data_IF_082344188673
#
_entry.id   IF_082344188673
#
_cell.length_a   1.000
_cell.length_b   1.000
_cell.length_c   1.000
_cell.angle_alpha   90.00
_cell.angle_beta   90.00
_cell.angle_gamma   90.00
#
_symmetry.space_group_name_H-M   'P 1'
#
loop_
_entity.id
_entity.type
_entity.pdbx_description
1 polymer ?
#
# COMPACT_ATOMS: atom_id res chain seq x y z
N UNK A 1 -13.10 6.73 -30.15
CA UNK A 1 -13.58 5.94 -29.00
C UNK A 1 -12.82 5.88 -27.66
N UNK A 2 -13.18 7.04 -26.93
CA UNK A 2 -12.54 7.11 -25.89
C UNK A 2 -12.77 6.73 -24.34
N UNK A 3 -11.92 6.20 -23.68
CA UNK A 3 -12.42 5.69 -22.08
C UNK A 3 -11.25 5.92 -21.54
N UNK A 4 -11.48 6.16 -19.65
CA UNK A 4 -11.13 6.80 -19.02
C UNK A 4 -10.34 5.64 -18.55
N UNK A 5 -8.79 5.40 -18.65
CA UNK A 5 -7.63 4.56 -18.01
C UNK A 5 -7.53 4.18 -17.00
N UNK A 6 -7.39 3.16 -16.11
CA UNK A 6 -6.92 3.30 -14.71
C UNK A 6 -5.46 2.27 -14.96
N UNK A 7 -4.88 2.20 -13.80
CA UNK A 7 -3.83 1.43 -12.94
C UNK A 7 -4.39 0.67 -11.97
N UNK A 8 -3.77 -0.41 -11.75
CA UNK A 8 -4.35 -0.94 -10.59
C UNK A 8 -2.55 -1.20 -9.69
N UNK A 9 -2.31 -0.87 -8.86
CA UNK A 9 -1.25 -0.98 -8.00
C UNK A 9 -1.27 -2.31 -7.23
N UNK A 10 -0.32 -3.32 -6.99
CA UNK A 10 -0.07 -4.58 -5.85
C UNK A 10 0.79 -3.78 -4.86
N UNK A 11 0.16 -4.20 -3.53
CA UNK A 11 1.11 -3.26 -2.73
C UNK A 11 1.23 -4.45 -1.37
N UNK A 12 2.81 -4.67 -0.72
CA UNK A 12 2.70 -5.51 0.04
C UNK A 12 3.42 -4.80 1.30
N UNK A 13 3.45 -5.04 2.45
CA UNK A 13 3.37 -4.17 3.67
C UNK A 13 4.57 -5.24 4.15
N UNK A 14 5.94 -4.73 4.56
CA UNK A 14 6.95 -5.09 5.06
C UNK A 14 7.06 -4.83 6.38
N UNK A 15 7.49 -5.53 7.30
CA UNK A 15 7.60 -5.02 9.09
C UNK A 15 9.20 -5.18 8.87
N UNK A 16 10.21 -4.21 8.62
CA UNK A 16 11.64 -4.49 8.72
C UNK A 16 11.81 -4.36 10.44
N UNK A 17 11.57 -4.22 11.37
CA UNK A 17 11.54 -3.92 12.90
C UNK A 17 11.56 -5.16 13.82
N UNK A 18 10.46 -5.71 12.90
CA UNK A 18 10.51 -7.89 13.62
C UNK A 18 11.66 -7.93 13.62
N UNK A 19 12.57 -7.93 12.52
CA UNK A 19 13.91 -8.41 12.47
C UNK A 19 15.03 -7.93 13.71
N UNK A 20 14.93 -6.88 13.97
CA UNK A 20 15.07 -6.55 15.04
C UNK A 20 15.18 -7.36 16.72
N UNK A 21 13.59 -8.18 16.42
CA UNK A 21 14.02 -8.81 17.77
C UNK A 21 14.63 -10.35 17.96
N UNK A 22 15.62 -10.13 19.21
CA UNK A 22 16.39 -11.07 19.21
C UNK A 22 15.48 -12.47 19.47
N UNK A 23 14.69 -12.67 20.22
CA UNK A 23 13.66 -14.10 20.15
C UNK A 23 13.02 -14.45 18.91
N UNK A 24 13.36 -13.83 17.92
CA UNK A 24 13.18 -14.34 16.46
C UNK A 24 14.01 -14.57 15.62
N UNK A 25 15.26 -14.71 15.85
CA UNK A 25 16.68 -15.39 15.48
C UNK A 25 16.52 -16.71 14.75
N UNK A 26 15.57 -17.46 15.20
CA UNK A 26 15.88 -18.95 14.67
C UNK A 26 14.70 -18.71 13.50
N UNK A 27 13.92 -17.72 13.24
CA UNK A 27 13.33 -17.87 12.16
C UNK A 27 14.43 -17.01 10.88
N UNK A 28 13.54 -17.71 9.29
CA UNK A 28 13.68 -17.14 8.46
C UNK A 28 13.50 -15.58 8.04
N UNK A 29 14.19 -14.96 7.64
CA UNK A 29 13.93 -13.48 7.59
C UNK A 29 12.72 -13.16 6.66
N UNK A 30 12.66 -13.94 5.45
CA UNK A 30 11.42 -13.55 4.76
C UNK A 30 9.92 -13.76 5.32
N UNK A 31 9.95 -14.68 6.34
CA UNK A 31 8.78 -14.72 7.82
C UNK A 31 8.46 -13.45 8.64
N UNK A 32 10.03 -13.34 8.73
CA UNK A 32 9.54 -11.86 9.47
C UNK A 32 9.09 -10.42 9.43
N UNK A 33 9.88 -10.66 7.91
CA UNK A 33 9.37 -9.58 6.97
C UNK A 33 7.64 -9.55 6.73
N UNK A 34 7.16 -10.51 6.15
CA UNK A 34 6.03 -10.75 5.66
C UNK A 34 4.59 -11.04 7.06
N UNK A 35 5.26 -10.57 8.26
CA UNK A 35 4.11 -10.16 9.18
C UNK A 35 2.57 -9.71 9.05
N UNK A 36 1.91 -10.29 9.38
CA UNK A 36 0.75 -10.06 9.63
C UNK A 36 0.23 -8.76 10.29
N UNK A 37 -0.62 -7.60 9.41
CA UNK A 37 -0.87 -6.62 10.07
C UNK A 37 -1.64 -6.81 11.21
N UNK A 38 -1.67 -5.84 12.37
CA UNK A 38 -2.51 -5.43 13.19
C UNK A 38 -3.84 -5.50 12.50
N UNK A 39 -4.75 -6.07 13.55
CA UNK A 39 -6.44 -5.77 13.49
C UNK A 39 -7.02 -4.52 13.08
N UNK A 40 -6.07 -3.54 13.80
CA UNK A 40 -7.05 -2.26 13.49
C UNK A 40 -6.28 -1.35 12.01
N UNK A 41 -5.72 -1.67 11.19
CA UNK A 41 -6.10 -1.37 9.91
C UNK A 41 -6.90 -1.75 9.15
N UNK A 42 -7.20 -0.47 8.76
CA UNK A 42 -8.84 -0.21 7.81
C UNK A 42 -8.39 0.04 6.27
N UNK A 43 -8.85 -0.37 5.52
CA UNK A 43 -8.48 0.42 4.05
C UNK A 43 -9.18 1.94 4.26
N UNK A 44 -10.51 2.55 5.17
CA UNK A 44 -10.90 3.81 4.98
C UNK A 44 -9.52 4.20 5.79
N UNK A 45 -8.77 4.15 6.73
CA UNK A 45 -7.46 4.73 7.42
C UNK A 45 -6.12 4.65 6.40
N UNK A 46 -6.38 3.49 5.77
CA UNK A 46 -4.83 3.68 4.78
C UNK A 46 -5.44 4.63 3.49
N UNK A 47 -6.42 4.62 2.94
CA UNK A 47 -6.68 5.71 1.73
C UNK A 47 -6.61 7.16 2.69
N UNK A 48 -7.22 8.03 3.71
CA UNK A 48 -7.11 8.59 4.39
C UNK A 48 -5.08 9.09 4.51
N UNK A 49 -4.62 8.05 5.15
CA UNK A 49 -3.27 8.27 5.16
C UNK A 49 -2.12 8.13 3.76
N UNK A 50 -2.67 7.75 2.71
CA UNK A 50 -2.17 7.96 1.57
C UNK A 50 -2.17 9.57 1.08
N UNK A 51 -3.59 10.09 0.78
CA UNK A 51 -3.88 11.02 0.62
C UNK A 51 -3.25 12.44 1.45
N UNK A 52 -3.12 12.29 2.86
CA UNK A 52 -2.40 13.03 3.78
C UNK A 52 -1.09 12.87 3.06
N UNK A 53 -0.67 12.04 3.15
CA UNK A 53 0.98 11.86 2.35
C UNK A 53 1.17 12.38 1.15
N UNK A 54 0.03 12.29 -0.04
CA UNK A 54 0.08 12.94 -1.08
C UNK A 54 0.35 14.73 -0.83
N UNK A 55 -0.71 14.95 0.09
CA UNK A 55 -1.09 16.24 0.20
C UNK A 55 0.29 16.95 1.00
N UNK A 56 0.98 16.15 1.58
CA UNK A 56 2.44 16.81 2.37
C UNK A 56 3.62 16.67 1.30
N UNK A 57 3.44 16.05 0.52
CA UNK A 57 4.57 15.76 -0.49
C UNK A 57 4.26 16.88 -1.61
N UNK A 58 3.04 16.70 -2.36
CA UNK A 58 2.78 17.21 -3.61
C UNK A 58 1.74 18.48 -3.80
N UNK A 59 1.43 18.67 -2.30
CA UNK A 59 0.23 19.89 -2.30
C UNK A 59 -0.82 19.50 -2.79
N UNK A 60 -1.66 20.61 -2.50
CA UNK A 60 -3.37 20.61 -3.15
C UNK A 60 -3.36 19.88 -4.02
N UNK A 61 -2.29 20.34 -5.13
CA UNK A 61 -2.70 19.60 -6.88
C UNK A 61 -2.46 18.07 -6.91
N UNK A 62 -1.65 17.85 -6.13
CA UNK A 62 -1.23 16.33 -6.02
C UNK A 62 -2.76 15.60 -5.73
N UNK A 63 -3.18 16.21 -4.13
CA UNK A 63 -4.54 15.81 -3.36
C UNK A 63 -5.84 15.79 -4.38
N UNK A 64 -5.93 16.86 -5.21
CA UNK A 64 -7.20 17.09 -5.97
C UNK A 64 -7.03 15.57 -6.96
N UNK A 65 -5.58 15.75 -8.13
CA UNK A 65 -5.47 15.10 -9.09
C UNK A 65 -5.90 13.36 -8.53
N UNK A 66 -5.77 12.89 -7.73
CA UNK A 66 -6.06 11.51 -7.10
C UNK A 66 -7.29 11.28 -6.48
N UNK A 67 -7.63 12.62 -5.62
CA UNK A 67 -9.20 12.16 -5.10
C UNK A 67 -10.43 11.14 -5.80
N UNK A 68 -10.53 11.46 -6.85
CA UNK A 68 -11.46 11.48 -7.55
C UNK A 68 -11.45 9.60 -8.06
N UNK A 69 -10.83 9.19 -8.38
CA UNK A 69 -9.81 7.89 -9.07
C UNK A 69 -9.45 7.29 -7.74
N UNK A 70 -8.91 7.46 -6.58
CA UNK A 70 -8.19 6.70 -5.64
C UNK A 70 -9.36 5.54 -4.89
N UNK A 71 -8.81 4.21 -5.38
CA UNK A 71 -9.80 3.60 -4.24
C UNK A 71 -9.44 2.34 -3.75
N UNK A 72 -9.20 1.79 -2.72
CA UNK A 72 -8.73 0.27 -2.38
C UNK A 72 -9.84 -0.74 -2.93
N UNK A 73 -9.30 -1.75 -3.63
CA UNK A 73 -10.06 -2.70 -4.20
C UNK A 73 -10.05 -3.79 -3.43
N UNK A 74 -8.86 -4.22 -2.92
CA UNK A 74 -8.92 -5.12 -1.85
C UNK A 74 -7.31 -4.96 -0.79
N UNK A 75 -7.75 -5.46 0.19
CA UNK A 75 -7.27 -5.31 1.53
C UNK A 75 -6.84 -6.36 2.66
N UNK A 76 -5.59 -7.02 3.14
CA UNK A 76 -5.86 -8.50 3.70
C UNK A 76 -4.92 -8.29 4.63
N UNK A 77 -5.12 -8.12 6.04
CA UNK A 77 -4.56 -7.84 6.86
C UNK A 77 -3.64 -9.16 7.20
N UNK A 78 -4.01 -10.41 6.91
CA UNK A 78 -3.43 -11.33 7.29
C UNK A 78 -1.95 -11.61 6.58
N UNK A 79 -2.26 -11.18 5.31
CA UNK A 79 -0.97 -11.57 4.30
C UNK A 79 -0.52 -9.97 3.92
N UNK A 80 -0.74 -8.73 4.37
CA UNK A 80 -0.65 -7.60 4.41
C UNK A 80 -0.23 -7.26 3.31
N UNK A 81 -0.93 -7.78 1.96
CA UNK A 81 -1.51 -7.16 0.82
C UNK A 81 -2.50 -6.57 0.26
N UNK A 82 -2.61 -5.47 -0.40
CA UNK A 82 -3.24 -4.23 -1.27
C UNK A 82 -3.40 -4.35 -2.80
N UNK A 83 -4.17 -4.48 -2.86
CA UNK A 83 -4.76 -4.04 -4.54
C UNK A 83 -5.19 -2.19 -4.18
N UNK A 84 -4.79 -1.07 -4.84
CA UNK A 84 -4.87 -0.05 -4.83
C UNK A 84 -5.35 0.45 -6.42
N UNK A 85 -6.11 1.00 -6.81
CA UNK A 85 -6.77 1.38 -7.94
C UNK A 85 -6.85 2.96 -8.14
N UNK A 86 -6.19 3.76 -8.94
CA UNK A 86 -5.88 5.23 -10.18
C UNK A 86 -5.90 5.36 -11.40
N UNK A 87 -5.60 5.98 -11.29
CA UNK A 87 -5.51 7.09 -12.47
C UNK A 87 -4.58 6.34 -13.21
N UNK A 88 -4.80 6.11 -14.85
CA UNK A 88 -3.17 6.12 -15.52
C UNK A 88 -2.49 7.35 -15.30
N UNK A 89 -2.88 8.45 -15.40
CA UNK A 89 -1.99 9.78 -15.33
C UNK A 89 -1.32 9.97 -14.11
N UNK A 90 -1.79 9.66 -12.77
CA UNK A 90 -0.98 10.05 -11.63
C UNK A 90 -0.62 8.98 -11.08
N UNK A 91 -0.55 7.81 -11.14
CA UNK A 91 -0.03 6.32 -10.44
C UNK A 91 1.05 6.87 -10.28
N UNK A 92 2.07 7.41 -10.45
CA UNK A 92 3.43 7.62 -10.26
C UNK A 92 3.41 8.94 -8.53
N UNK A 93 2.25 9.26 -8.87
CA UNK A 93 2.32 10.28 -7.49
C UNK A 93 1.51 9.82 -6.29
N UNK A 94 1.10 8.48 -6.83
CA UNK A 94 0.39 7.05 -5.36
C UNK A 94 1.73 6.78 -5.13
N UNK A 95 2.36 6.01 -6.61
CA UNK A 95 3.23 5.27 -5.63
C UNK A 95 4.37 5.85 -5.08
N UNK A 96 5.11 7.51 -5.54
CA UNK A 96 5.76 8.22 -4.29
C UNK A 96 5.42 8.21 -3.24
N UNK A 97 3.99 8.60 -2.80
CA UNK A 97 3.94 8.68 -1.65
C UNK A 97 3.35 7.56 -0.87
N UNK A 98 3.33 6.43 -1.52
CA UNK A 98 3.71 5.12 -1.35
C UNK A 98 4.86 4.54 -0.41
N UNK A 99 5.88 4.83 -1.41
CA UNK A 99 7.67 4.37 -0.69
C UNK A 99 7.83 5.45 0.37
N UNK A 100 7.34 6.76 0.92
CA UNK A 100 7.78 7.76 1.72
C UNK A 100 6.87 7.48 2.79
N UNK A 101 5.96 6.89 2.64
CA UNK A 101 5.35 5.94 4.20
C UNK A 101 5.70 4.73 4.77
N UNK A 102 6.11 5.29 6.08
CA UNK A 102 7.14 4.39 6.95
C UNK A 102 6.09 4.20 8.27
N UNK A 103 5.04 4.33 8.27
CA UNK A 103 4.41 3.47 9.75
C UNK A 103 2.52 3.41 9.16
N UNK A 104 1.97 2.22 9.69
CA UNK A 104 0.98 1.83 9.39
C UNK A 104 -0.28 2.55 10.00
N UNK A 105 -1.45 3.04 9.34
CA UNK A 105 -2.24 4.34 9.55
C UNK A 105 -3.46 3.29 10.50
N UNK A 106 -2.94 3.78 11.81
CA UNK A 106 -4.05 2.68 12.97
C UNK A 106 -4.62 3.95 13.01
N UNK A 107 -6.35 3.31 14.01
CA UNK A 107 -6.80 4.17 14.26
C UNK A 107 -6.75 5.05 16.21
N UNK A 108 -5.91 4.04 16.33
CA UNK A 108 -5.47 4.70 18.09
C UNK A 108 -4.14 5.16 17.80
N UNK A 109 -3.43 5.50 16.80
CA UNK A 109 -2.02 6.51 16.83
C UNK A 109 -0.84 5.58 15.59
N UNK A 110 0.40 6.37 15.14
CA UNK A 110 1.04 5.71 14.32
C UNK A 110 1.04 4.64 14.87
N UNK A 111 0.92 3.61 13.53
CA UNK A 111 1.28 1.98 14.01
C UNK A 111 2.69 1.56 14.15
N UNK A 112 2.75 0.35 13.70
CA UNK A 112 4.34 -0.39 13.93
C UNK A 112 4.75 0.27 12.56
N UNK A 113 6.18 0.54 12.81
CA UNK A 113 7.42 0.80 11.31
C UNK A 113 6.76 -0.21 10.37
N UNK A 114 6.54 0.14 8.90
CA UNK A 114 6.62 -0.48 7.66
C UNK A 114 7.05 0.00 6.15
N UNK A 115 7.41 -0.82 5.44
CA UNK A 115 7.55 -0.39 4.00
C UNK A 115 6.46 -0.67 3.53
N UNK A 116 6.26 0.19 2.57
CA UNK A 116 4.97 -0.53 1.75
C UNK A 116 5.90 -0.54 0.54
N UNK A 117 5.96 -1.30 -0.12
CA UNK A 117 6.72 -2.40 -1.17
C UNK A 117 5.57 -2.46 -2.12
N UNK A 118 5.94 -1.94 -3.20
CA UNK A 118 4.76 -1.62 -5.02
C UNK A 118 5.19 -2.61 -5.71
N UNK A 119 4.90 -3.99 -5.79
CA UNK A 119 5.16 -5.42 -6.20
C UNK A 119 4.82 -5.22 -7.88
N UNK A 120 3.84 -4.53 -8.28
CA UNK A 120 3.06 -4.75 -9.83
C UNK A 120 2.54 -3.47 -9.83
N UNK A 121 2.40 -3.12 -11.42
CA UNK A 121 1.88 -1.79 -11.69
C UNK A 121 0.78 -2.53 -13.06
N UNK A 122 -0.15 -2.56 -12.69
CA UNK A 122 -1.22 -3.32 -14.35
C UNK A 122 -2.21 -2.21 -14.63
N UNK A 123 -3.13 -2.47 -15.80
CA UNK A 123 -3.82 -2.08 -16.78
C UNK A 123 -5.46 -2.51 -15.82
N UNK A 124 -5.10 -4.06 -15.87
CA UNK A 124 -6.25 -4.57 -15.48
C UNK A 124 -6.45 -5.61 -14.15
N UNK A 125 -6.89 -5.70 -13.53
CA UNK A 125 -7.52 -6.51 -11.71
C UNK A 125 -6.83 -8.01 -11.82
N UNK A 126 -7.27 -8.09 -12.98
CA UNK A 126 -7.35 -9.69 -13.33
C UNK A 126 -5.87 -10.06 -13.34
N UNK A 127 -4.65 -9.31 -14.01
CA UNK A 127 -3.55 -9.36 -14.28
C UNK A 127 -2.52 -9.31 -12.99
N UNK A 128 -3.20 -8.39 -11.92
CA UNK A 128 -2.72 -8.34 -10.78
C UNK A 128 -2.94 -9.07 -9.88
N UNK A 129 -4.41 -10.15 -9.96
CA UNK A 129 -4.93 -10.95 -8.91
C UNK A 129 -3.83 -12.10 -9.41
N UNK A 130 -3.62 -12.69 -10.82
CA UNK A 130 -2.57 -13.87 -11.02
C UNK A 130 -1.23 -13.35 -10.52
N UNK A 131 -0.89 -12.13 -10.96
CA UNK A 131 0.37 -11.82 -9.85
C UNK A 131 0.78 -12.44 -8.71
N UNK A 132 -0.55 -11.80 -7.73
CA UNK A 132 -0.54 -11.45 -6.37
C UNK A 132 -0.95 -13.39 -6.15
N UNK A 133 -0.69 -14.73 -7.13
CA UNK A 133 -1.17 -15.91 -6.90
C UNK A 133 -0.13 -16.35 -7.59
N UNK A 134 0.55 -15.83 -8.27
CA UNK A 134 1.72 -16.65 -8.43
C UNK A 134 2.70 -16.54 -7.41
N UNK A 135 3.09 -15.44 -6.59
CA UNK A 135 4.14 -15.21 -5.72
C UNK A 135 3.33 -15.85 -4.81
#
# INVERSE_FOLDING_TARGET
MVRVKERYLLINILYPEGARDPSRSNLPDILIYNQPTTDAFTARTFMHAIKAEITTFFGDYGAGAVERTMRIKYLSNATSTCILQCSRDHYRLVWAALTMMDRVPTKRGPGSPCVFQVVRVSGTIKKVEQEAVRR
#
